data_IF_268413535720
#
_entry.id   IF_268413535720
#
_cell.length_a   1.000
_cell.length_b   1.000
_cell.length_c   1.000
_cell.angle_alpha   90.00
_cell.angle_beta   90.00
_cell.angle_gamma   90.00
#
_symmetry.space_group_name_H-M   'P 1'
#
loop_
_entity.id
_entity.type
_entity.pdbx_description
1 polymer ?
#
# COMPACT_ATOMS: atom_id res chain seq x y z
N UNK A 1 2.12 -8.80 -18.27
CA UNK A 1 1.47 -7.83 -18.14
C UNK A 1 2.13 -6.68 -16.38
N UNK A 2 1.72 -7.34 -15.45
CA UNK A 2 1.38 -7.00 -14.27
C UNK A 2 2.87 -6.29 -13.40
N UNK A 3 3.94 -7.54 -13.32
CA UNK A 3 5.01 -6.76 -13.16
C UNK A 3 5.90 -6.17 -13.93
N UNK A 4 5.98 -7.12 -15.11
CA UNK A 4 7.10 -6.80 -16.52
C UNK A 4 8.36 -6.41 -15.98
N UNK A 5 8.83 -6.73 -14.88
CA UNK A 5 10.58 -6.74 -14.70
C UNK A 5 10.73 -5.26 -14.31
N UNK A 6 10.21 -5.29 -13.11
CA UNK A 6 9.44 -3.84 -12.42
C UNK A 6 9.07 -2.69 -13.06
N UNK A 7 8.79 -2.65 -14.55
CA UNK A 7 8.56 -1.26 -14.96
C UNK A 7 6.66 -1.93 -15.26
N UNK A 8 6.28 -2.69 -15.05
CA UNK A 8 4.54 -2.72 -14.43
C UNK A 8 4.07 -2.10 -13.61
N UNK A 9 2.39 -2.39 -12.99
CA UNK A 9 1.58 -1.84 -11.81
C UNK A 9 2.45 -2.36 -10.63
N UNK A 10 2.62 -3.80 -10.42
CA UNK A 10 3.09 -4.45 -9.20
C UNK A 10 4.17 -3.52 -8.75
N UNK A 11 4.50 -3.57 -7.63
CA UNK A 11 5.70 -2.91 -6.82
C UNK A 11 7.01 -4.05 -7.30
N UNK A 12 6.50 -5.03 -6.77
CA UNK A 12 7.41 -6.56 -6.96
C UNK A 12 6.87 -7.69 -7.21
N UNK A 13 7.76 -8.60 -8.07
CA UNK A 13 6.98 -9.89 -8.33
C UNK A 13 6.09 -10.43 -7.44
N UNK A 14 5.08 -10.94 -7.72
CA UNK A 14 4.21 -11.87 -6.92
C UNK A 14 4.29 -13.64 -7.36
N UNK A 15 4.70 -14.34 -6.45
CA UNK A 15 4.86 -15.65 -6.35
C UNK A 15 3.76 -16.07 -6.35
N UNK A 16 3.59 -17.32 -6.75
CA UNK A 16 2.54 -18.38 -6.96
C UNK A 16 2.27 -19.05 -5.27
N UNK A 17 3.83 -19.15 -4.34
CA UNK A 17 3.77 -19.57 -3.40
C UNK A 17 3.51 -18.47 -2.09
N UNK A 18 2.35 -19.49 -1.16
CA UNK A 18 1.81 -19.06 -0.04
C UNK A 18 2.87 -19.58 0.99
N UNK A 19 3.48 -18.84 1.93
CA UNK A 19 4.02 -19.23 3.23
C UNK A 19 2.94 -19.62 4.09
N UNK A 20 2.44 -20.75 4.88
CA UNK A 20 2.11 -20.76 6.11
C UNK A 20 3.05 -20.37 7.59
N UNK A 21 2.52 -19.79 8.25
CA UNK A 21 3.00 -19.28 9.46
C UNK A 21 2.94 -20.33 10.52
N UNK A 22 4.15 -21.40 10.87
CA UNK A 22 3.68 -22.26 11.78
C UNK A 22 3.68 -22.28 13.50
N UNK A 23 3.41 -22.66 13.96
CA UNK A 23 2.45 -22.99 15.01
C UNK A 23 2.90 -22.10 16.28
N UNK A 24 4.51 -22.22 16.37
CA UNK A 24 5.29 -21.51 17.52
C UNK A 24 5.44 -20.06 16.92
N UNK A 25 5.15 -19.62 15.97
CA UNK A 25 5.52 -18.22 15.68
C UNK A 25 4.40 -17.59 15.53
N UNK A 26 4.58 -16.27 16.44
CA UNK A 26 3.60 -15.64 16.41
C UNK A 26 3.75 -14.83 15.77
N UNK A 27 3.11 -14.28 14.32
CA UNK A 27 3.44 -13.13 13.14
C UNK A 27 2.49 -12.56 13.16
N UNK A 28 2.89 -11.31 13.37
CA UNK A 28 1.59 -10.17 13.29
C UNK A 28 2.13 -8.80 12.74
N UNK A 29 1.14 -7.78 12.31
CA UNK A 29 1.30 -6.47 11.76
C UNK A 29 2.34 -5.89 12.64
N UNK A 30 3.28 -4.81 12.16
CA UNK A 30 4.07 -4.29 13.56
C UNK A 30 3.81 -2.96 12.89
N UNK A 31 3.23 -2.10 13.52
CA UNK A 31 2.93 -0.55 13.20
C UNK A 31 3.99 0.27 14.28
N UNK A 32 4.29 -0.18 15.25
CA UNK A 32 5.35 0.67 16.25
C UNK A 32 7.12 0.39 15.20
N UNK A 33 7.29 1.96 15.67
CA UNK A 33 8.43 2.34 15.18
C UNK A 33 8.45 2.54 13.72
N UNK A 34 7.09 2.41 13.25
CA UNK A 34 7.19 2.71 11.82
C UNK A 34 7.20 4.23 11.18
N UNK A 35 8.11 4.66 10.35
CA UNK A 35 8.50 6.79 9.70
C UNK A 35 7.77 6.55 8.77
N UNK A 36 6.71 5.83 8.18
CA UNK A 36 5.61 5.64 7.25
C UNK A 36 5.07 6.45 7.37
N UNK A 37 4.73 7.72 6.39
CA UNK A 37 3.32 8.15 6.81
C UNK A 37 1.92 7.67 6.79
N UNK A 38 1.80 6.86 5.81
CA UNK A 38 0.67 5.71 6.01
C UNK A 38 0.32 5.31 6.66
N UNK A 39 1.28 5.46 8.04
CA UNK A 39 0.85 4.54 9.80
C UNK A 39 0.96 5.56 10.55
N UNK A 40 1.02 6.81 10.76
CA UNK A 40 1.47 7.78 11.13
C UNK A 40 0.59 8.31 12.66
N UNK A 41 -0.49 7.52 12.30
CA UNK A 41 -1.62 7.42 13.57
C UNK A 41 -1.60 5.72 13.79
N UNK A 42 -1.12 4.68 13.28
CA UNK A 42 -1.18 3.65 14.05
C UNK A 42 0.08 3.35 14.84
N UNK A 43 1.24 4.04 14.95
CA UNK A 43 2.95 4.16 15.21
C UNK A 43 2.16 3.85 16.83
N UNK A 44 1.50 4.52 17.42
CA UNK A 44 0.99 4.08 18.96
C UNK A 44 0.51 3.10 19.12
N UNK A 45 0.02 2.41 18.63
CA UNK A 45 -0.68 0.85 18.80
C UNK A 45 0.48 0.09 18.23
N UNK A 46 1.19 0.06 18.32
CA UNK A 46 2.23 -0.96 18.21
C UNK A 46 2.17 -1.72 17.28
N UNK A 47 1.59 -3.13 17.60
CA UNK A 47 1.16 -4.41 17.27
C UNK A 47 0.69 -5.46 18.00
N UNK A 48 -0.59 -6.11 18.09
CA UNK A 48 -0.80 -7.67 18.58
C UNK A 48 -0.93 -8.96 17.94
N UNK A 49 -0.57 -9.83 18.87
CA UNK A 49 -1.33 -11.26 18.38
C UNK A 49 -2.72 -11.44 18.26
N UNK A 50 -3.13 -10.61 18.80
CA UNK A 50 -5.06 -10.58 18.31
C UNK A 50 -5.05 -10.57 16.63
N UNK A 51 -3.92 -9.84 16.16
CA UNK A 51 -4.19 -9.60 14.75
C UNK A 51 -3.25 -10.50 14.01
N UNK A 52 -2.99 -12.12 14.53
CA UNK A 52 -1.90 -12.71 13.92
C UNK A 52 -1.92 -13.27 12.30
N UNK A 53 -0.67 -13.13 11.63
CA UNK A 53 -1.17 -13.23 10.19
C UNK A 53 -0.36 -15.33 10.30
N UNK A 54 -1.20 -15.91 9.91
CA UNK A 54 -1.46 -17.30 9.65
C UNK A 54 -0.65 -17.43 7.89
N UNK A 55 -1.24 -16.90 7.20
CA UNK A 55 -0.83 -16.94 5.57
C UNK A 55 -0.57 -15.86 5.03
N UNK A 56 0.67 -15.58 4.04
CA UNK A 56 0.79 -14.61 3.32
C UNK A 56 1.85 -15.04 1.86
N UNK A 57 1.83 -14.13 1.02
CA UNK A 57 2.32 -14.27 0.03
C UNK A 57 4.10 -13.58 0.16
N UNK A 58 5.26 -14.78 0.13
CA UNK A 58 6.58 -13.95 0.58
C UNK A 58 6.88 -13.08 -0.93
N UNK A 59 6.59 -12.17 0.26
CA UNK A 59 7.24 -10.59 -1.10
C UNK A 59 9.15 -10.60 -1.14
N UNK A 60 9.57 -10.52 -1.85
CA UNK A 60 11.26 -10.04 -2.19
C UNK A 60 11.32 -8.67 -2.39
N UNK A 61 11.72 -7.82 -1.75
CA UNK A 61 12.38 -6.50 -2.23
C UNK A 61 13.60 -6.31 -2.70
N UNK A 62 14.10 -5.67 -3.48
CA UNK A 62 15.78 -5.72 -3.92
C UNK A 62 16.09 -4.57 -2.57
N UNK A 63 17.41 -5.03 -1.81
CA UNK A 63 18.05 -5.21 -1.13
C UNK A 63 18.54 -3.07 -0.90
N UNK A 64 18.28 -2.42 -1.74
CA UNK A 64 19.03 -1.31 -1.67
C UNK A 64 17.48 -0.46 -1.52
N UNK A 65 16.19 -1.17 -1.66
CA UNK A 65 14.97 -0.27 -1.52
C UNK A 65 13.68 -1.03 -0.84
N UNK A 66 14.68 -2.17 0.70
CA UNK A 66 13.44 -2.55 1.49
C UNK A 66 12.81 -1.59 2.60
N UNK A 67 13.61 -0.68 3.12
CA UNK A 67 12.86 0.85 3.73
C UNK A 67 12.02 1.58 2.94
N UNK A 68 12.44 1.76 1.88
CA UNK A 68 11.64 3.44 1.03
C UNK A 68 10.48 2.31 0.81
N UNK A 69 10.32 1.14 0.07
CA UNK A 69 8.74 0.54 -0.20
C UNK A 69 8.17 -0.01 0.98
N UNK A 70 8.93 -0.59 1.83
CA UNK A 70 7.98 -1.25 2.72
C UNK A 70 6.67 -0.40 3.79
N UNK A 71 5.71 -0.21 3.18
CA UNK A 71 4.89 0.64 4.11
C UNK A 71 5.12 -0.11 5.51
N UNK A 72 4.53 -1.35 5.15
CA UNK A 72 3.59 -2.35 6.65
C UNK A 72 4.84 -3.80 6.80
N UNK A 73 5.78 -3.81 7.94
CA UNK A 73 6.19 -5.25 8.23
C UNK A 73 5.36 -5.76 9.05
N UNK A 74 5.53 -7.13 9.36
CA UNK A 74 5.72 -7.95 10.56
C UNK A 74 6.71 -7.83 11.59
N UNK A 75 5.82 -8.48 12.47
CA UNK A 75 7.23 -8.42 13.80
C UNK A 75 8.13 -9.05 13.34
N UNK A 76 8.41 -10.18 12.49
CA UNK A 76 9.30 -10.32 11.93
C UNK A 76 10.43 -10.03 11.10
N UNK A 77 10.21 -8.48 10.80
CA UNK A 77 10.80 -8.12 9.83
C UNK A 77 10.46 -8.47 8.38
N UNK A 78 9.50 -9.00 7.46
CA UNK A 78 8.53 -9.74 6.87
C UNK A 78 7.80 -8.35 6.20
N UNK A 79 7.78 -8.10 4.69
CA UNK A 79 7.08 -7.22 4.49
C UNK A 79 5.50 -7.78 4.15
N UNK A 80 4.77 -6.92 4.55
CA UNK A 80 3.27 -7.17 4.24
C UNK A 80 2.69 -6.59 3.13
N UNK A 81 3.02 -4.71 3.75
CA UNK A 81 1.91 -4.55 2.37
C UNK A 81 3.90 -2.94 2.13
N UNK A 82 3.84 -3.43 0.58
CA UNK A 82 4.42 -2.44 -0.07
C UNK A 82 4.08 -1.75 -1.45
N UNK A 83 4.44 -0.70 -1.45
CA UNK A 83 4.28 0.25 -2.56
C UNK A 83 5.14 0.74 -3.58
N UNK A 84 4.68 1.35 -5.06
CA UNK A 84 5.72 2.18 -5.55
C UNK A 84 4.61 2.82 -6.41
N UNK A 85 5.72 3.99 -6.85
CA UNK A 85 4.92 4.95 -7.53
C UNK A 85 4.73 4.28 -9.23
N UNK A 86 4.05 4.85 -9.79
CA UNK A 86 3.47 4.18 -11.19
C UNK A 86 2.22 5.51 -11.82
N UNK A 87 3.07 6.20 -12.76
CA UNK A 87 2.24 7.06 -14.00
C UNK A 87 2.63 8.61 -12.35
N UNK A 88 0.98 8.76 -12.67
CA UNK A 88 1.30 10.25 -11.74
C UNK A 88 0.28 9.53 -10.47
N UNK A 89 0.26 8.49 -9.86
CA UNK A 89 0.01 7.98 -8.46
C UNK A 89 0.62 6.46 -8.03
N UNK A 90 0.25 6.18 -7.04
CA UNK A 90 0.55 5.10 -6.33
C UNK A 90 0.11 4.05 -5.93
N UNK A 91 1.03 2.59 -5.82
CA UNK A 91 0.25 1.27 -6.24
C UNK A 91 0.52 1.03 -4.66
N UNK A 92 0.14 0.40 -4.41
CA UNK A 92 -0.32 -0.53 -3.25
C UNK A 92 -0.28 -2.22 -3.07
N UNK A 93 0.60 -3.03 -3.09
CA UNK A 93 0.60 -4.15 -2.36
C UNK A 93 0.57 -5.09 -1.55
N UNK A 94 -0.58 -5.25 -0.86
CA UNK A 94 -0.67 -6.19 0.65
C UNK A 94 -0.52 -8.04 -0.09
N UNK A 95 0.47 -8.52 1.01
CA UNK A 95 0.43 -9.87 0.76
C UNK A 95 0.06 -10.75 1.20
N UNK A 96 -1.02 -10.48 1.59
CA UNK A 96 -2.43 -11.31 3.01
C UNK A 96 -3.63 -10.88 2.47
N UNK A 97 -4.57 -11.93 2.89
CA UNK A 97 -6.15 -11.13 2.31
C UNK A 97 -6.75 -10.86 3.65
N UNK A 98 -8.22 -10.30 3.32
CA UNK A 98 -9.04 -9.74 4.31
C UNK A 98 -10.02 -11.20 4.82
N UNK A 99 -9.67 -12.11 4.64
CA UNK A 99 -9.82 -13.63 4.97
C UNK A 99 -9.40 -14.05 6.72
N UNK A 100 -10.40 -14.44 7.34
CA UNK A 100 -9.92 -15.15 8.64
C UNK A 100 -9.12 -16.58 8.49
N UNK A 101 -9.25 -16.78 7.69
CA UNK A 101 -8.38 -17.89 7.16
C UNK A 101 -7.07 -17.37 6.87
N UNK A 102 -6.36 -16.30 6.44
CA UNK A 102 -5.00 -15.70 6.55
C UNK A 102 -4.64 -14.93 7.94
N UNK A 103 -5.33 -14.56 8.22
CA UNK A 103 -4.93 -13.54 9.29
C UNK A 103 -6.29 -12.99 10.08
N UNK A 104 -6.15 -12.49 11.25
CA UNK A 104 -7.04 -11.65 11.90
C UNK A 104 -7.03 -10.86 12.43
N UNK A 105 -6.04 -9.36 11.70
CA UNK A 105 -6.48 -8.28 11.86
C UNK A 105 -7.66 -7.50 11.22
N UNK A 106 -8.59 -7.91 10.37
CA UNK A 106 -9.92 -7.47 10.12
C UNK A 106 -10.91 -8.28 11.76
N UNK A 107 -10.64 -8.36 12.47
CA UNK A 107 -11.31 -8.76 13.81
C UNK A 107 -10.63 -7.46 14.76
N UNK A 108 -9.96 -7.10 14.66
CA UNK A 108 -9.03 -6.01 15.29
C UNK A 108 -9.39 -4.34 15.40
N UNK A 109 -9.13 -3.27 16.18
CA UNK A 109 -9.67 -2.07 15.30
C UNK A 109 -8.65 -1.19 14.76
N UNK A 110 -7.82 -2.08 14.42
CA UNK A 110 -6.29 -1.05 13.89
C UNK A 110 -6.83 -1.43 12.60
N UNK A 111 -7.61 -2.28 12.12
CA UNK A 111 -7.74 -2.87 10.49
C UNK A 111 -8.59 -1.22 9.94
N UNK A 112 -9.62 -0.80 10.63
CA UNK A 112 -10.38 0.50 10.05
C UNK A 112 -9.20 1.22 10.00
N UNK A 113 -8.67 1.92 11.14
CA UNK A 113 -7.71 2.72 10.95
C UNK A 113 -6.85 2.39 10.07
N UNK A 114 -6.24 1.48 9.87
CA UNK A 114 -4.82 0.98 8.55
C UNK A 114 -5.76 1.62 7.47
N UNK A 115 -6.90 0.91 7.06
CA UNK A 115 -7.87 0.92 5.60
C UNK A 115 -8.09 2.48 5.40
N UNK A 116 -8.18 3.53 6.07
CA UNK A 116 -8.39 4.84 6.05
C UNK A 116 -6.95 5.56 5.65
N UNK A 117 -5.79 5.00 6.12
CA UNK A 117 -4.89 5.81 6.55
C UNK A 117 -4.02 5.09 5.20
N UNK A 118 -4.01 3.76 4.65
CA UNK A 118 -3.41 3.51 3.82
C UNK A 118 -4.64 4.26 2.13
N UNK A 119 -5.51 4.12 2.40
CA UNK A 119 -6.39 5.45 1.20
C UNK A 119 -6.17 6.34 1.15
N UNK A 120 -6.10 7.40 2.53
CA UNK A 120 -5.65 8.78 2.75
C UNK A 120 -4.32 9.02 1.89
N UNK A 121 -3.16 7.87 1.94
CA UNK A 121 -2.51 7.76 1.65
C UNK A 121 -2.21 7.99 0.03
N UNK A 122 -2.68 6.55 -0.36
CA UNK A 122 -3.41 6.89 -2.12
C UNK A 122 -4.09 7.87 -2.60
N UNK A 123 -4.62 8.31 -2.14
CA UNK A 123 -5.24 9.56 -2.73
C UNK A 123 -4.67 10.94 -2.49
N UNK A 124 -3.75 11.08 -1.59
CA UNK A 124 -3.42 12.35 -1.62
C UNK A 124 -3.66 13.06 -0.41
N UNK A 125 -3.26 14.70 -1.24
CA UNK A 125 -3.88 15.50 -0.51
C UNK A 125 -4.23 16.39 -1.77
N UNK A 126 -5.20 16.08 -2.26
CA UNK A 126 -6.29 16.39 -3.65
C UNK A 126 -6.55 18.09 -3.14
N UNK A 127 -6.54 18.24 -2.03
CA UNK A 127 -7.18 20.02 -1.65
C UNK A 127 -5.60 20.85 -1.84
N UNK A 128 -4.23 20.18 -2.13
CA UNK A 128 -3.25 21.28 -2.14
C UNK A 128 -2.43 21.54 -3.77
N UNK A 129 -3.90 20.57 -4.73
CA UNK A 129 -3.70 21.02 -6.29
C UNK A 129 -4.66 21.85 -6.33
N UNK A 130 -5.51 22.54 -5.80
CA UNK A 130 -6.50 23.42 -5.60
C UNK A 130 -6.35 24.64 -4.82
N UNK A 131 -5.16 24.92 -4.24
CA UNK A 131 -5.24 25.70 -2.81
C UNK A 131 -3.71 26.39 -3.63
N UNK A 132 -4.12 26.89 -5.25
CA UNK A 132 -3.05 28.06 -6.08
C UNK A 132 -2.92 29.47 -5.59
N UNK A 133 -1.71 30.29 -5.24
CA UNK A 133 -1.29 31.57 -5.20
C UNK A 133 -2.31 31.77 -6.02
N UNK A 134 -2.55 33.62 -6.29
CA UNK A 134 -2.81 34.09 -7.69
C UNK A 134 -1.08 34.55 -8.14
N UNK A 135 -1.49 34.16 -9.19
CA UNK A 135 0.06 33.96 -10.53
C UNK A 135 0.59 32.25 -10.81
N UNK A 136 -0.05 31.43 -9.74
CA UNK A 136 0.34 30.16 -9.94
C UNK A 136 -0.39 29.29 -11.33
N UNK A 137 -0.09 29.16 -11.80
CA UNK A 137 -0.50 27.57 -13.43
C UNK A 137 -1.43 26.96 -12.50
N UNK A 138 -2.62 26.87 -12.97
CA UNK A 138 -3.35 25.86 -12.53
C UNK A 138 -3.23 24.00 -13.44
N UNK A 139 -2.43 23.32 -13.08
CA UNK A 139 -2.73 22.49 -13.87
C UNK A 139 -4.01 21.49 -13.33
N UNK A 140 -4.14 20.78 -14.10
CA UNK A 140 -5.33 19.87 -13.76
C UNK A 140 -5.27 19.17 -15.15
N UNK A 141 -5.29 17.54 -14.79
CA UNK A 141 -5.08 16.63 -15.40
C UNK A 141 -6.57 16.36 -16.42
N UNK A 142 -7.19 16.50 -17.62
CA UNK A 142 -8.41 16.54 -18.39
C UNK A 142 -8.05 14.93 -18.47
N UNK A 143 -9.14 14.38 -17.78
CA UNK A 143 -9.30 12.96 -18.23
C UNK A 143 -10.58 13.06 -19.16
N UNK A 144 -9.85 12.94 -20.65
CA UNK A 144 -10.50 13.25 -21.79
C UNK A 144 -11.22 11.36 -22.04
N UNK A 145 -12.46 11.52 -21.69
CA UNK A 145 -12.86 9.90 -21.91
C UNK A 145 -12.70 9.81 -23.53
N UNK A 146 -12.65 8.39 -23.68
CA UNK A 146 -12.44 8.01 -25.23
C UNK A 146 -13.78 8.19 -26.15
N UNK A 147 -15.35 8.60 -25.54
CA UNK A 147 -16.32 8.98 -25.53
C UNK A 147 -16.56 9.85 -26.65
N UNK A 148 -15.49 10.80 -26.99
CA UNK A 148 -15.17 11.73 -28.37
C UNK A 148 -14.22 12.08 -28.84
N UNK A 149 -13.64 11.48 -29.70
CA UNK A 149 -13.00 11.36 -30.82
C UNK A 149 -13.57 12.59 -31.57
N UNK A 150 -13.10 14.12 -32.15
CA UNK A 150 -12.89 14.89 -32.79
C UNK A 150 -13.93 15.73 -33.03
N UNK A 151 -14.50 16.74 -32.15
CA UNK A 151 -15.32 18.14 -32.86
C UNK A 151 -14.13 18.87 -33.38
N UNK A 152 -13.45 18.64 -34.53
CA UNK A 152 -12.87 19.64 -35.48
C UNK A 152 -13.89 20.75 -35.22
N UNK A 153 -13.95 21.76 -34.56
CA UNK A 153 -14.24 23.04 -35.44
C UNK A 153 -13.63 23.85 -36.37
N UNK A 154 -14.55 23.54 -37.45
CA UNK A 154 -13.85 25.04 -38.79
C UNK A 154 -14.57 26.33 -38.40
#
# INVERSE_FOLDING_TARGET
LLYKDGAGLLPVRLPEQVRAVAGTESVFPRFGMSKHPALARLVDHGGSEAAAVRRFVPLTLPADEDEDRAVLKLNDGTPAIVEKDFGAGRVLLSNTTVSPSWNYLPATSEFVVLVQELLRYLVGQPDKAVNLTVGDPFVQPAYISDQHPDRRIR
#
